data_IF_761621091713
#
_entry.id   IF_761621091713
#
_cell.length_a   1.000
_cell.length_b   1.000
_cell.length_c   1.000
_cell.angle_alpha   90.00
_cell.angle_beta   90.00
_cell.angle_gamma   90.00
#
_symmetry.space_group_name_H-M   'P 1'
#
loop_
_entity.id
_entity.type
_entity.pdbx_description
1 polymer ?
#
# COMPACT_ATOMS: atom_id res chain seq x y z
N UNK A 1 -13.08 -15.55 -25.37
CA UNK A 1 -12.21 -15.35 -23.82
C UNK A 1 -11.85 -14.21 -24.78
N UNK A 2 -11.67 -13.04 -23.95
CA UNK A 2 -11.13 -12.01 -24.40
C UNK A 2 -9.94 -12.17 -24.97
N UNK A 3 -9.64 -11.18 -26.52
CA UNK A 3 -7.71 -11.71 -26.56
C UNK A 3 -7.22 -10.54 -26.54
N UNK A 4 -6.54 -10.25 -25.83
CA UNK A 4 -5.45 -9.10 -25.69
C UNK A 4 -4.22 -8.89 -26.64
N UNK A 5 -3.95 -8.63 -27.34
CA UNK A 5 -2.26 -8.57 -28.50
C UNK A 5 -1.69 -7.53 -27.63
N UNK A 6 -0.27 -7.29 -27.39
CA UNK A 6 0.83 -6.65 -26.79
C UNK A 6 2.02 -6.44 -27.14
N UNK A 7 2.54 -5.36 -27.48
CA UNK A 7 3.96 -5.32 -28.47
C UNK A 7 5.22 -5.37 -27.03
N UNK A 8 5.63 -6.54 -27.24
CA UNK A 8 6.64 -6.49 -26.16
C UNK A 8 8.18 -6.51 -26.44
N UNK A 9 9.44 -6.04 -25.95
CA UNK A 9 10.91 -5.67 -26.03
C UNK A 9 11.45 -7.58 -26.48
N UNK A 10 11.89 -7.30 -27.28
CA UNK A 10 12.62 -8.80 -27.76
C UNK A 10 13.51 -9.30 -26.60
N UNK A 11 13.71 -8.49 -25.86
CA UNK A 11 14.35 -8.59 -24.37
C UNK A 11 13.32 -9.64 -23.64
N UNK A 12 12.36 -9.47 -23.36
CA UNK A 12 11.18 -9.99 -22.87
C UNK A 12 10.85 -11.10 -23.47
N UNK A 13 10.58 -11.39 -25.22
CA UNK A 13 9.75 -12.15 -25.94
C UNK A 13 10.73 -13.97 -24.82
N UNK A 14 12.05 -13.93 -25.13
CA UNK A 14 12.51 -15.25 -24.54
C UNK A 14 11.85 -15.81 -23.21
N UNK A 15 11.48 -14.57 -22.16
CA UNK A 15 11.06 -14.81 -21.18
C UNK A 15 9.73 -15.43 -20.95
N UNK A 16 9.29 -14.73 -21.88
CA UNK A 16 7.96 -14.93 -21.86
C UNK A 16 7.63 -16.49 -22.61
N UNK A 17 8.18 -16.93 -23.40
CA UNK A 17 8.25 -18.19 -24.53
C UNK A 17 8.71 -18.97 -22.97
N UNK A 18 9.65 -19.16 -22.48
CA UNK A 18 10.41 -19.45 -20.89
C UNK A 18 9.12 -19.75 -19.81
N UNK A 19 7.84 -18.83 -19.79
CA UNK A 19 6.86 -19.25 -19.06
C UNK A 19 5.93 -19.78 -19.30
N UNK A 20 5.65 -19.84 -20.43
CA UNK A 20 4.57 -20.45 -21.51
C UNK A 20 3.54 -20.74 -20.47
N UNK A 21 2.82 -21.21 -20.31
CA UNK A 21 1.66 -21.84 -19.52
C UNK A 21 0.87 -21.16 -18.19
N UNK A 22 2.23 -20.79 -17.92
CA UNK A 22 2.29 -20.29 -16.41
C UNK A 22 2.29 -18.53 -16.75
N UNK A 23 2.46 -18.11 -17.72
CA UNK A 23 2.03 -16.68 -18.02
C UNK A 23 0.73 -15.93 -17.63
N UNK A 24 -0.20 -16.55 -17.63
CA UNK A 24 -1.80 -16.29 -17.54
C UNK A 24 -1.46 -16.01 -15.80
N UNK A 25 -1.47 -17.08 -15.26
CA UNK A 25 -1.29 -17.30 -13.91
C UNK A 25 -0.59 -15.92 -13.42
N UNK A 26 0.76 -15.73 -14.12
CA UNK A 26 1.54 -14.93 -13.89
C UNK A 26 0.89 -13.12 -13.93
N UNK A 27 0.33 -13.36 -15.13
CA UNK A 27 -0.48 -11.88 -15.42
C UNK A 27 -1.16 -11.79 -14.41
N UNK A 28 -2.13 -12.57 -13.53
CA UNK A 28 -2.95 -12.65 -12.43
C UNK A 28 -3.18 -11.68 -11.23
N UNK A 29 -1.68 -12.40 -11.21
CA UNK A 29 -0.99 -12.40 -10.01
C UNK A 29 -0.24 -10.58 -10.00
N UNK A 30 0.10 -10.62 -10.97
CA UNK A 30 0.52 -9.15 -11.31
C UNK A 30 -0.38 -8.01 -11.37
N UNK A 31 -1.74 -8.30 -12.11
CA UNK A 31 -2.70 -7.24 -11.86
C UNK A 31 -3.38 -7.07 -10.55
N UNK A 32 -3.38 -8.55 -9.76
CA UNK A 32 -3.37 -8.40 -8.08
C UNK A 32 -2.79 -8.07 -7.20
N UNK A 33 -1.20 -6.86 -7.88
CA UNK A 33 -0.79 -6.45 -6.75
C UNK A 33 -0.86 -5.56 -6.02
N UNK A 34 -0.72 -5.65 -4.82
CA UNK A 34 -0.79 -4.83 -3.95
C UNK A 34 -0.85 -3.05 -4.63
N UNK A 35 -1.64 -2.02 -4.27
CA UNK A 35 -0.90 -0.62 -4.52
C UNK A 35 0.42 -0.38 -3.81
N UNK A 36 0.49 -0.85 -2.44
CA UNK A 36 1.27 -0.07 -1.61
C UNK A 36 2.32 -1.76 -1.33
N UNK A 37 3.68 -1.16 -1.37
CA UNK A 37 4.75 -2.49 -1.02
C UNK A 37 4.65 -2.89 0.27
N UNK A 38 4.59 -4.30 0.15
CA UNK A 38 4.26 -5.25 1.53
C UNK A 38 5.04 -4.69 2.69
N UNK A 39 6.08 -4.22 2.55
CA UNK A 39 6.98 -3.34 4.40
C UNK A 39 6.22 -2.38 4.62
N UNK A 40 5.15 -1.77 3.93
CA UNK A 40 3.97 -0.65 4.29
C UNK A 40 3.32 -1.25 5.36
N UNK A 41 2.40 -2.09 4.96
CA UNK A 41 2.03 -3.37 5.85
C UNK A 41 2.52 -3.65 7.07
N UNK A 42 3.67 -4.76 6.81
CA UNK A 42 4.48 -4.93 7.57
C UNK A 42 4.94 -3.97 9.00
N UNK A 43 4.88 -2.58 8.20
CA UNK A 43 5.20 -1.65 9.65
C UNK A 43 4.29 -2.07 10.66
N UNK A 44 2.65 -1.26 10.01
CA UNK A 44 1.78 -1.90 11.10
C UNK A 44 1.77 -2.61 12.04
N UNK A 45 1.57 -3.98 11.07
CA UNK A 45 1.54 -5.15 11.55
C UNK A 45 2.77 -5.37 12.70
N UNK A 46 3.80 -5.21 12.52
CA UNK A 46 5.18 -5.21 13.60
C UNK A 46 4.60 -4.57 14.89
N UNK A 47 4.03 -3.16 14.60
CA UNK A 47 3.70 -2.36 15.80
C UNK A 47 2.79 -3.31 16.27
N UNK A 48 1.50 -3.54 15.71
CA UNK A 48 0.52 -3.87 16.59
C UNK A 48 1.12 -5.44 17.07
N UNK A 49 1.83 -6.09 16.68
CA UNK A 49 2.39 -7.41 17.18
C UNK A 49 3.27 -7.03 18.40
N UNK A 50 3.84 -5.92 18.62
CA UNK A 50 4.30 -5.70 20.02
C UNK A 50 3.13 -5.50 21.09
N UNK A 51 2.14 -5.53 20.97
CA UNK A 51 1.36 -5.25 21.85
C UNK A 51 1.43 -3.85 22.48
N UNK A 52 1.64 -2.92 21.82
CA UNK A 52 1.43 -1.63 22.22
C UNK A 52 0.59 -1.38 23.14
N UNK A 53 0.97 -0.06 24.43
CA UNK A 53 0.23 0.37 25.05
C UNK A 53 -0.82 1.58 24.30
N UNK A 54 -1.97 1.81 24.91
CA UNK A 54 -2.79 2.74 24.53
C UNK A 54 -1.87 4.61 24.32
N UNK A 55 -0.84 4.51 24.88
CA UNK A 55 -0.05 5.88 24.67
C UNK A 55 0.52 5.45 23.45
N UNK A 56 1.22 4.84 23.26
CA UNK A 56 1.86 4.14 22.11
C UNK A 56 1.27 4.31 20.80
N UNK A 57 -0.15 3.61 21.17
CA UNK A 57 -0.84 3.88 20.14
C UNK A 57 -1.38 5.25 19.52
N UNK A 58 -1.57 5.79 20.43
CA UNK A 58 -2.05 7.23 20.44
C UNK A 58 -0.88 8.05 19.55
N UNK A 59 0.35 7.67 19.84
CA UNK A 59 1.44 8.31 19.40
C UNK A 59 2.02 7.67 17.76
N UNK A 60 1.26 6.28 17.36
CA UNK A 60 1.02 5.77 16.55
C UNK A 60 1.48 6.48 15.10
N UNK A 61 2.52 6.86 14.30
CA UNK A 61 2.50 7.72 13.27
C UNK A 61 3.41 7.17 12.15
N UNK A 62 2.92 7.62 11.02
CA UNK A 62 3.79 6.87 9.69
C UNK A 62 5.38 7.38 9.91
N UNK A 63 6.16 6.31 9.08
CA UNK A 63 7.54 6.89 8.99
C UNK A 63 7.85 8.39 8.36
N UNK A 64 9.05 8.79 8.17
CA UNK A 64 9.76 10.17 7.87
C UNK A 64 9.28 9.54 6.16
N UNK A 65 9.80 8.61 5.94
CA UNK A 65 9.37 8.04 4.42
C UNK A 65 8.29 7.78 3.95
N UNK A 66 7.28 7.03 4.70
CA UNK A 66 5.63 6.70 4.34
C UNK A 66 5.57 8.69 3.80
N UNK A 67 5.90 9.59 4.54
CA UNK A 67 5.16 10.78 4.98
C UNK A 67 5.41 11.72 3.71
N UNK A 68 7.42 10.96 3.37
CA UNK A 68 7.86 11.95 1.73
C UNK A 68 6.69 11.61 0.80
N UNK A 69 6.62 10.18 0.78
CA UNK A 69 6.08 9.39 -0.45
C UNK A 69 4.45 9.65 -0.58
N UNK A 70 3.97 10.33 0.45
CA UNK A 70 2.39 10.61 0.45
C UNK A 70 2.64 12.03 -0.19
N UNK A 71 3.04 13.04 0.75
CA UNK A 71 3.55 14.24 0.48
C UNK A 71 3.73 14.72 -1.13
N UNK A 72 4.49 13.44 -2.02
CA UNK A 72 4.82 13.69 -3.63
C UNK A 72 3.62 13.39 -4.11
N UNK A 73 3.04 12.35 -3.67
CA UNK A 73 1.69 11.74 -4.19
C UNK A 73 1.03 12.96 -4.27
N UNK A 74 0.30 13.41 -3.17
CA UNK A 74 -0.14 14.80 -2.89
C UNK A 74 -0.16 15.34 -4.18
N UNK A 75 1.25 16.17 -4.25
CA UNK A 75 1.68 17.33 -4.90
C UNK A 75 1.08 16.89 -6.25
N UNK A 76 1.89 15.62 -6.69
CA UNK A 76 1.25 14.90 -8.13
C UNK A 76 0.01 15.31 -8.07
N UNK A 77 -0.83 14.82 -7.35
CA UNK A 77 -2.03 14.75 -7.24
C UNK A 77 -2.96 16.34 -7.98
N UNK A 78 -2.41 17.09 -7.09
CA UNK A 78 -2.62 18.97 -7.25
C UNK A 78 -2.40 19.19 -8.60
N UNK A 79 -1.13 18.46 -9.24
CA UNK A 79 -0.88 19.18 -10.80
C UNK A 79 -1.26 17.89 -11.47
N UNK A 80 -2.13 17.54 -11.46
CA UNK A 80 -2.77 16.57 -12.28
C UNK A 80 -2.05 15.73 -13.21
N UNK A 81 -1.06 14.88 -12.61
CA UNK A 81 0.15 14.12 -13.28
C UNK A 81 -0.12 12.52 -12.66
N UNK A 82 -0.90 12.49 -12.01
CA UNK A 82 -0.90 10.91 -10.89
C UNK A 82 -1.08 10.28 -12.18
N UNK A 83 -0.29 9.01 -12.12
CA UNK A 83 -1.08 7.85 -12.91
C UNK A 83 -1.75 6.92 -12.27
N UNK A 84 -2.34 6.26 -13.02
CA UNK A 84 -3.32 5.27 -12.11
C UNK A 84 -3.03 4.23 -11.29
N UNK A 85 -0.99 4.02 -10.97
CA UNK A 85 -0.67 3.06 -10.15
C UNK A 85 -0.64 3.81 -9.38
N UNK A 86 -0.16 5.45 -9.03
CA UNK A 86 -0.15 6.13 -8.01
C UNK A 86 -1.18 6.52 -7.51
N UNK A 87 -2.46 6.48 -8.26
CA UNK A 87 -3.97 7.15 -7.32
C UNK A 87 -3.94 5.63 -6.93
N UNK A 88 -4.10 4.90 -6.72
CA UNK A 88 -4.35 3.37 -6.16
C UNK A 88 -3.16 3.46 -5.16
N UNK A 89 -2.13 3.70 -5.14
CA UNK A 89 -1.36 4.13 -4.16
C UNK A 89 -1.49 5.12 -2.71
N UNK A 90 -2.16 6.00 -3.31
CA UNK A 90 -2.84 6.94 -2.75
C UNK A 90 -3.84 6.94 -1.90
N UNK A 91 -4.64 5.94 -2.52
CA UNK A 91 -6.18 5.34 -2.00
C UNK A 91 -6.18 4.58 -0.66
N UNK A 92 -5.16 3.74 -1.15
CA UNK A 92 -4.29 2.71 -0.08
C UNK A 92 -4.11 3.60 1.53
N UNK A 93 -2.67 4.71 1.20
CA UNK A 93 -2.72 5.81 2.10
C UNK A 93 -3.87 5.99 2.75
N UNK A 94 -4.87 6.50 2.46
CA UNK A 94 -5.96 6.80 2.91
C UNK A 94 -6.64 5.77 3.50
N UNK A 95 -6.84 4.50 3.37
CA UNK A 95 -7.27 3.32 4.01
C UNK A 95 -6.69 2.89 5.32
N UNK A 96 -4.99 2.94 5.00
CA UNK A 96 -4.02 2.99 6.48
C UNK A 96 -4.29 3.99 7.46
N UNK A 97 -4.85 5.65 6.99
CA UNK A 97 -5.19 6.59 7.53
C UNK A 97 -6.29 6.14 8.30
N UNK A 98 -7.48 5.66 7.55
CA UNK A 98 -8.85 5.65 8.41
C UNK A 98 -8.51 4.92 8.97
N UNK A 99 -7.37 3.36 8.74
CA UNK A 99 -7.51 2.50 10.00
C UNK A 99 -6.90 2.99 11.36
N UNK A 100 -5.26 3.84 11.18
CA UNK A 100 -4.50 4.60 12.20
C UNK A 100 -5.56 4.84 12.92
N UNK A 101 -7.27 6.11 12.90
CA UNK A 101 -8.08 7.10 13.24
C UNK A 101 -8.54 5.87 14.35
N UNK A 102 -8.91 4.66 13.35
CA UNK A 102 -9.83 4.07 14.15
C UNK A 102 -9.53 3.52 15.28
N UNK A 103 -8.15 2.83 15.59
CA UNK A 103 -7.20 1.79 16.56
C UNK A 103 -6.85 3.15 17.59
N UNK A 104 -6.39 4.35 16.77
CA UNK A 104 -6.65 5.17 18.12
C UNK A 104 -7.81 5.36 18.86
N UNK A 105 -8.69 5.86 18.34
CA UNK A 105 -10.06 5.89 18.48
C UNK A 105 -10.93 4.82 19.85
N UNK A 106 -10.53 3.64 19.23
CA UNK A 106 -10.44 2.52 19.90
C UNK A 106 -9.87 2.55 21.43
N UNK A 107 -8.83 3.09 21.36
CA UNK A 107 -7.97 3.00 22.52
C UNK A 107 -8.32 4.62 23.25
N UNK A 108 -8.85 5.55 22.66
CA UNK A 108 -9.48 7.03 23.66
C UNK A 108 -9.62 6.26 25.04
N UNK A 109 -10.71 5.19 25.46
CA UNK A 109 -11.66 5.03 26.62
C UNK A 109 -10.44 4.55 27.26
N UNK A 110 -9.26 4.22 27.21
CA UNK A 110 -8.01 3.49 28.17
C UNK A 110 -7.12 4.95 28.36
N UNK A 111 -7.42 6.03 27.81
CA UNK A 111 -6.39 7.16 28.17
C UNK A 111 -6.69 8.28 28.92
N UNK A 112 -8.68 8.43 29.01
CA UNK A 112 -9.56 8.94 29.74
C UNK A 112 -9.50 8.67 30.73
N UNK A 113 -9.29 7.27 31.32
CA UNK A 113 -9.58 6.56 32.94
C UNK A 113 -8.21 6.29 33.49
N UNK A 114 -8.05 7.49 33.91
CA UNK A 114 -6.85 7.63 35.04
C UNK A 114 -7.24 7.72 36.47
N UNK A 115 -6.90 7.46 37.10
CA UNK A 115 -7.56 7.33 38.16
C UNK A 115 -7.23 8.95 39.26
#
# INVERSE_FOLDING_TARGET
>A
MPQITIEIPEKLAAKITQMGDRLPELLTLSLDQPALPAHIYRYILDFLASNPTPEQIAAFSPTPEMQERLRLLLNRSHAGELTDAEQRELDEYENIEHLVIMLKAGCLPYLSTTP
#
